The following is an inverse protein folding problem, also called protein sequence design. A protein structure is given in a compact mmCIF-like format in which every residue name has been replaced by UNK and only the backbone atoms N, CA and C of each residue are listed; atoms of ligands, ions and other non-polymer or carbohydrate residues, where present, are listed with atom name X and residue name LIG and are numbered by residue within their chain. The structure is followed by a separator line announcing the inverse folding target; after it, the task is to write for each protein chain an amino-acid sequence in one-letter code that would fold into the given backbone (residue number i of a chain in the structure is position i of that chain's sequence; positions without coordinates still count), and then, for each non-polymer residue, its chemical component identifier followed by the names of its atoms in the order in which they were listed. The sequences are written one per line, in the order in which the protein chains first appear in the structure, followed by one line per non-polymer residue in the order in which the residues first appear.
data_IF_039211126892
#
_entry.id   IF_039211126892
#
_cell.length_a   1.000
_cell.length_b   1.000
_cell.length_c   1.000
_cell.angle_alpha   90.00
_cell.angle_beta   90.00
_cell.angle_gamma   90.00
#
_symmetry.space_group_name_H-M   'P 1'
#
loop_
_entity.id
_entity.type
_entity.pdbx_description
1 polymer ?
2 water ?
#
# COMPACT_ATOMS: atom_id res chain seq x y z
N UNK A 21 -8.09 -16.17 -31.29
CA UNK A 21 -6.84 -16.70 -31.80
C UNK A 21 -5.68 -16.19 -30.95
N UNK A 22 -4.48 -16.18 -31.54
CA UNK A 22 -3.31 -15.68 -30.82
C UNK A 22 -3.16 -14.16 -31.02
N UNK A 23 -2.48 -13.48 -30.11
CA UNK A 23 -2.20 -12.07 -30.27
C UNK A 23 -0.98 -11.66 -29.45
N UNK A 25 0.64 -9.79 -26.27
CA UNK A 25 0.17 -9.68 -24.91
C UNK A 25 -0.10 -8.26 -24.47
N UNK A 26 0.44 -7.27 -25.18
CA UNK A 26 0.36 -5.90 -24.68
C UNK A 26 0.66 -5.83 -23.17
N UNK A 27 1.64 -6.62 -22.74
CA UNK A 27 2.08 -6.63 -21.35
C UNK A 27 2.22 -5.20 -20.88
N UNK A 28 2.90 -4.40 -21.70
CA UNK A 28 3.35 -3.08 -21.28
C UNK A 28 2.19 -2.12 -21.06
N UNK A 29 1.12 -2.32 -21.81
CA UNK A 29 -0.10 -1.54 -21.60
C UNK A 29 -0.68 -1.86 -20.21
N UNK A 30 -0.74 -3.14 -19.89
CA UNK A 30 -1.33 -3.61 -18.67
C UNK A 30 -0.49 -3.08 -17.50
N UNK A 31 0.82 -3.20 -17.64
CA UNK A 31 1.76 -2.75 -16.64
C UNK A 31 1.66 -1.24 -16.40
N UNK A 32 1.61 -0.42 -17.45
CA UNK A 32 1.40 1.01 -17.25
C UNK A 32 0.11 1.26 -16.48
N UNK A 33 -0.95 0.53 -16.83
CA UNK A 33 -2.24 0.67 -16.17
C UNK A 33 -2.15 0.40 -14.67
N UNK A 34 -1.62 -0.77 -14.34
CA UNK A 34 -1.52 -1.21 -12.98
C UNK A 34 -0.64 -0.26 -12.15
N UNK A 35 0.50 0.12 -12.71
CA UNK A 35 1.38 1.05 -12.02
C UNK A 35 0.64 2.34 -11.70
N UNK A 36 -0.08 2.86 -12.69
CA UNK A 36 -0.81 4.11 -12.53
C UNK A 36 -1.88 3.98 -11.47
N UNK A 37 -2.57 2.85 -11.46
CA UNK A 37 -3.58 2.60 -10.44
C UNK A 37 -2.95 2.55 -9.06
N UNK A 38 -1.81 1.88 -8.93
CA UNK A 38 -1.09 1.77 -7.67
C UNK A 38 -0.73 3.14 -7.12
N UNK A 39 -0.21 4.02 -7.97
CA UNK A 39 0.18 5.38 -7.56
C UNK A 39 -1.04 6.12 -6.99
N UNK A 40 -2.16 6.03 -7.68
CA UNK A 40 -3.35 6.76 -7.28
C UNK A 40 -4.01 6.20 -6.04
N UNK A 41 -4.11 4.87 -5.96
CA UNK A 41 -4.78 4.23 -4.82
C UNK A 41 -3.96 4.35 -3.53
N UNK A 42 -2.65 4.18 -3.62
CA UNK A 42 -1.79 4.31 -2.44
C UNK A 42 -1.78 5.77 -1.99
N UNK A 43 -1.74 6.69 -2.94
CA UNK A 43 -1.68 8.11 -2.58
C UNK A 43 -2.97 8.54 -1.91
N UNK A 44 -4.11 8.08 -2.41
CA UNK A 44 -5.38 8.55 -1.88
C UNK A 44 -5.70 7.94 -0.50
N UNK A 45 -5.37 6.67 -0.30
CA UNK A 45 -5.57 6.01 0.97
C UNK A 45 -4.81 6.74 2.10
N UNK A 46 -3.58 7.15 1.81
CA UNK A 46 -2.77 7.91 2.77
C UNK A 46 -3.37 9.28 3.02
N UNK A 47 -3.75 9.97 1.94
CA UNK A 47 -4.35 11.31 2.03
C UNK A 47 -5.65 11.30 2.85
N UNK A 48 -6.53 10.36 2.53
CA UNK A 48 -7.77 10.25 3.28
C UNK A 48 -7.52 10.04 4.77
N UNK A 49 -6.63 9.11 5.08
CA UNK A 49 -6.32 8.74 6.46
C UNK A 49 -5.80 9.96 7.21
N UNK A 50 -4.82 10.63 6.62
CA UNK A 50 -4.31 11.86 7.18
C UNK A 50 -5.35 12.95 7.33
N UNK A 51 -6.23 13.09 6.34
CA UNK A 51 -7.32 14.06 6.45
C UNK A 51 -8.13 13.82 7.72
N UNK A 52 -8.57 12.58 7.93
CA UNK A 52 -9.40 12.26 9.09
C UNK A 52 -8.64 12.34 10.41
N UNK A 53 -7.37 11.95 10.40
CA UNK A 53 -6.54 12.10 11.59
C UNK A 53 -6.37 13.56 11.96
N UNK A 54 -6.60 14.46 11.01
CA UNK A 54 -6.51 15.88 11.27
C UNK A 54 -7.75 16.40 11.99
N UNK A 55 -8.71 15.52 12.24
CA UNK A 55 -9.92 15.92 12.96
C UNK A 55 -9.86 15.38 14.39
N UNK A 56 -9.26 16.17 15.27
CA UNK A 56 -8.98 15.79 16.65
C UNK A 56 -10.13 15.13 17.39
N UNK A 57 -11.36 15.61 17.17
CA UNK A 57 -12.50 15.06 17.90
C UNK A 57 -12.69 13.55 17.63
N UNK A 58 -12.16 13.06 16.53
CA UNK A 58 -12.32 11.66 16.17
C UNK A 58 -11.50 10.72 17.07
N UNK A 59 -10.63 11.28 17.90
CA UNK A 59 -9.85 10.47 18.83
C UNK A 59 -10.56 10.31 20.19
N UNK A 60 -11.76 10.86 20.30
CA UNK A 60 -12.54 10.74 21.53
C UNK A 60 -13.21 9.37 21.60
N UNK A 61 -13.47 8.90 22.83
CA UNK A 61 -13.99 7.53 23.03
C UNK A 61 -15.31 7.24 22.29
N UNK A 62 -16.21 8.21 22.19
CA UNK A 62 -17.50 7.94 21.56
C UNK A 62 -17.36 7.77 20.05
N UNK A 63 -16.17 8.07 19.51
CA UNK A 63 -15.92 7.93 18.06
C UNK A 63 -14.97 6.81 17.70
N UNK A 64 -14.64 5.96 18.67
CA UNK A 64 -13.62 4.94 18.45
C UNK A 64 -13.99 4.02 17.30
N UNK A 65 -15.23 3.55 17.30
CA UNK A 65 -15.70 2.65 16.26
C UNK A 65 -15.55 3.29 14.89
N UNK A 66 -16.02 4.53 14.77
CA UNK A 66 -15.96 5.23 13.50
C UNK A 66 -14.50 5.41 13.11
N UNK A 67 -13.69 5.89 14.05
CA UNK A 67 -12.27 6.06 13.74
C UNK A 67 -11.63 4.75 13.28
N UNK A 68 -11.89 3.66 13.98
CA UNK A 68 -11.35 2.37 13.54
C UNK A 68 -11.80 2.02 12.12
N UNK A 69 -13.04 2.37 11.79
CA UNK A 69 -13.56 2.02 10.48
C UNK A 69 -12.82 2.76 9.38
N UNK A 70 -12.46 4.01 9.66
CA UNK A 70 -11.64 4.80 8.74
C UNK A 70 -10.27 4.17 8.53
N UNK A 71 -9.64 3.78 9.64
CA UNK A 71 -8.35 3.10 9.58
C UNK A 71 -8.44 1.80 8.78
N UNK A 72 -9.46 1.00 9.00
CA UNK A 72 -9.56 -0.22 8.20
C UNK A 72 -9.76 0.12 6.72
N UNK A 73 -10.66 1.07 6.43
CA UNK A 73 -10.87 1.47 5.04
C UNK A 73 -9.55 1.75 4.36
N UNK A 74 -8.72 2.59 4.97
CA UNK A 74 -7.49 3.03 4.32
C UNK A 74 -6.38 1.98 4.37
N UNK A 75 -6.25 1.34 5.52
CA UNK A 75 -5.25 0.30 5.66
C UNK A 75 -5.49 -0.89 4.71
N UNK A 76 -6.72 -1.38 4.64
CA UNK A 76 -7.02 -2.47 3.71
C UNK A 76 -6.61 -2.11 2.28
N UNK A 77 -6.84 -0.87 1.90
CA UNK A 77 -6.52 -0.49 0.54
C UNK A 77 -5.00 -0.48 0.37
N UNK A 78 -4.30 0.14 1.32
CA UNK A 78 -2.83 0.11 1.31
C UNK A 78 -2.27 -1.32 1.25
N UNK A 79 -2.79 -2.24 2.06
CA UNK A 79 -2.22 -3.58 2.04
C UNK A 79 -2.53 -4.31 0.73
N UNK A 80 -3.74 -4.15 0.23
CA UNK A 80 -4.11 -4.74 -1.05
C UNK A 80 -3.15 -4.24 -2.14
N UNK A 81 -2.83 -2.96 -2.12
CA UNK A 81 -1.96 -2.42 -3.15
C UNK A 81 -0.48 -2.70 -2.97
N UNK A 82 -0.02 -2.74 -1.73
CA UNK A 82 1.34 -3.16 -1.47
C UNK A 82 1.56 -4.56 -2.00
N UNK A 83 0.62 -5.48 -1.72
CA UNK A 83 0.75 -6.84 -2.22
C UNK A 83 0.71 -6.85 -3.77
N UNK A 84 -0.16 -6.06 -4.36
CA UNK A 84 -0.21 -5.97 -5.81
C UNK A 84 1.12 -5.57 -6.39
N UNK A 85 1.84 -4.69 -5.69
CA UNK A 85 3.12 -4.23 -6.18
C UNK A 85 4.10 -5.39 -6.21
N UNK A 86 4.09 -6.18 -5.15
CA UNK A 86 4.92 -7.37 -5.12
C UNK A 86 4.51 -8.34 -6.23
N UNK A 87 3.21 -8.61 -6.34
CA UNK A 87 2.73 -9.56 -7.33
C UNK A 87 3.10 -9.15 -8.75
N UNK A 88 3.05 -7.85 -9.00
CA UNK A 88 3.47 -7.33 -10.28
C UNK A 88 4.95 -7.62 -10.50
N UNK A 89 5.77 -7.38 -9.47
CA UNK A 89 7.19 -7.69 -9.51
C UNK A 89 7.48 -9.15 -9.81
N UNK A 90 6.80 -10.05 -9.11
CA UNK A 90 7.06 -11.48 -9.30
C UNK A 90 6.55 -11.98 -10.66
N UNK A 91 5.69 -11.21 -11.31
CA UNK A 91 5.19 -11.61 -12.62
C UNK A 91 6.01 -11.05 -13.77
N UNK A 92 6.75 -9.97 -13.54
CA UNK A 92 7.44 -9.28 -14.61
C UNK A 92 8.91 -8.89 -14.41
N UNK A 93 9.78 -9.87 -14.17
CA UNK A 93 11.22 -9.67 -14.31
C UNK A 93 11.57 -9.18 -15.71
N UNK A 94 10.57 -8.93 -16.53
CA UNK A 94 10.77 -8.26 -17.80
C UNK A 94 11.00 -6.77 -17.59
N UNK A 95 11.59 -6.40 -16.46
CA UNK A 95 11.95 -5.02 -16.20
C UNK A 95 13.24 -4.92 -15.39
N UNK A 100 14.86 -0.60 -18.82
CA UNK A 100 14.66 0.09 -17.54
C UNK A 100 15.60 -0.32 -16.39
N UNK A 101 16.25 -1.47 -16.49
CA UNK A 101 17.00 -2.02 -15.35
C UNK A 101 17.83 -1.02 -14.54
N UNK A 102 17.98 0.20 -15.01
CA UNK A 102 18.62 1.24 -14.23
C UNK A 102 18.00 1.43 -12.84
N UNK A 103 16.80 0.89 -12.64
CA UNK A 103 16.11 0.97 -11.34
C UNK A 103 15.92 -0.40 -10.70
N UNK A 104 16.49 -1.42 -11.34
CA UNK A 104 16.35 -2.80 -10.90
C UNK A 104 16.52 -3.00 -9.38
N UNK A 105 17.31 -2.12 -8.74
CA UNK A 105 17.67 -2.32 -7.34
C UNK A 105 16.69 -1.70 -6.37
N UNK A 106 16.38 -0.43 -6.56
CA UNK A 106 15.45 0.27 -5.69
C UNK A 106 14.14 -0.50 -5.66
N UNK A 107 13.80 -1.10 -6.80
CA UNK A 107 12.57 -1.84 -6.94
C UNK A 107 12.55 -3.08 -6.05
N UNK A 108 13.67 -3.79 -6.02
CA UNK A 108 13.77 -4.97 -5.18
C UNK A 108 13.79 -4.62 -3.70
N UNK A 109 14.30 -3.43 -3.40
CA UNK A 109 14.35 -2.96 -2.02
C UNK A 109 12.94 -2.80 -1.47
N UNK A 110 12.12 -2.06 -2.20
CA UNK A 110 10.74 -1.87 -1.80
C UNK A 110 9.97 -3.19 -1.83
N UNK A 111 10.24 -4.00 -2.84
CA UNK A 111 9.65 -5.32 -2.89
C UNK A 111 9.96 -6.10 -1.61
N UNK A 112 11.20 -5.95 -1.12
CA UNK A 112 11.63 -6.72 0.04
C UNK A 112 11.03 -6.23 1.35
N UNK A 113 10.98 -4.91 1.51
CA UNK A 113 10.36 -4.31 2.67
C UNK A 113 8.95 -4.85 2.87
N UNK A 114 8.17 -4.84 1.80
CA UNK A 114 6.81 -5.35 1.86
C UNK A 114 6.70 -6.80 2.33
N UNK A 115 7.52 -7.68 1.76
CA UNK A 115 7.51 -9.07 2.22
C UNK A 115 7.92 -9.17 3.69
N UNK A 116 8.92 -8.39 4.09
CA UNK A 116 9.42 -8.43 5.46
C UNK A 116 8.30 -8.12 6.44
N UNK A 117 7.45 -7.18 6.07
CA UNK A 117 6.38 -6.70 6.94
C UNK A 117 5.18 -7.60 6.76
N UNK A 118 5.14 -8.69 7.51
CA UNK A 118 4.17 -9.76 7.31
C UNK A 118 2.74 -9.40 7.72
N UNK A 119 2.60 -8.38 8.55
CA UNK A 119 1.26 -7.89 8.87
C UNK A 119 0.51 -7.47 7.58
N UNK A 120 1.25 -6.97 6.60
CA UNK A 120 0.67 -6.52 5.34
C UNK A 120 -0.09 -7.64 4.64
N UNK A 121 0.57 -8.77 4.44
CA UNK A 121 -0.04 -9.92 3.80
C UNK A 121 -1.17 -10.46 4.66
N UNK A 122 -0.92 -10.57 5.97
CA UNK A 122 -1.94 -11.05 6.89
C UNK A 122 -3.22 -10.22 6.80
N UNK A 123 -3.08 -8.90 6.82
CA UNK A 123 -4.24 -8.03 6.71
C UNK A 123 -4.93 -8.15 5.35
N UNK A 124 -4.14 -8.14 4.29
CA UNK A 124 -4.69 -8.31 2.95
C UNK A 124 -5.55 -9.56 2.88
N UNK A 125 -4.94 -10.68 3.28
CA UNK A 125 -5.59 -11.98 3.23
C UNK A 125 -6.92 -12.03 3.96
N UNK A 126 -6.96 -11.46 5.16
CA UNK A 126 -8.18 -11.43 5.93
C UNK A 126 -9.25 -10.63 5.23
N UNK A 127 -8.85 -9.43 4.80
CA UNK A 127 -9.76 -8.46 4.22
C UNK A 127 -10.40 -8.98 2.94
N UNK A 128 -9.65 -9.78 2.21
CA UNK A 128 -10.04 -10.23 0.90
C UNK A 128 -10.67 -11.63 0.92
N UNK A 129 -10.41 -12.42 1.96
CA UNK A 129 -10.88 -13.80 2.01
C UNK A 129 -12.40 -13.93 1.92
N UNK A 130 -12.84 -15.10 1.45
CA UNK A 130 -14.25 -15.42 1.39
C UNK A 130 -14.69 -15.71 2.81
N UNK A 131 -15.94 -15.39 3.14
CA UNK A 131 -16.44 -15.61 4.50
C UNK A 131 -16.24 -17.05 4.98
N UNK A 132 -16.35 -17.99 4.06
CA UNK A 132 -16.26 -19.42 4.39
C UNK A 132 -14.81 -19.86 4.59
N UNK A 133 -13.88 -19.10 4.04
CA UNK A 133 -12.46 -19.42 4.17
C UNK A 133 -11.88 -18.82 5.44
N UNK A 134 -11.93 -19.59 6.53
CA UNK A 134 -11.48 -19.07 7.82
C UNK A 134 -10.01 -19.36 8.14
N UNK A 135 -9.25 -19.82 7.16
CA UNK A 135 -7.84 -20.08 7.38
C UNK A 135 -7.07 -18.77 7.48
N UNK A 136 -7.67 -17.70 6.98
CA UNK A 136 -7.04 -16.39 6.90
C UNK A 136 -7.68 -15.37 7.84
N UNK A 137 -8.71 -15.79 8.55
CA UNK A 137 -9.54 -14.87 9.31
C UNK A 137 -8.82 -14.29 10.54
N UNK A 138 -8.84 -12.96 10.66
CA UNK A 138 -8.37 -12.32 11.89
C UNK A 138 -9.56 -11.77 12.70
N UNK A 139 -9.64 -12.13 13.96
CA UNK A 139 -10.62 -11.50 14.83
C UNK A 139 -10.33 -10.01 14.91
N UNK A 140 -11.33 -9.22 15.30
CA UNK A 140 -11.18 -7.76 15.43
C UNK A 140 -9.98 -7.32 16.25
N UNK A 141 -9.74 -7.93 17.42
CA UNK A 141 -8.60 -7.55 18.25
C UNK A 141 -7.30 -7.91 17.54
N UNK A 142 -7.32 -9.03 16.82
CA UNK A 142 -6.18 -9.42 15.99
C UNK A 142 -5.92 -8.44 14.83
N UNK A 143 -6.97 -7.98 14.17
CA UNK A 143 -6.78 -6.95 13.15
C UNK A 143 -6.09 -5.72 13.73
N UNK A 144 -6.58 -5.28 14.88
CA UNK A 144 -5.97 -4.15 15.60
C UNK A 144 -4.48 -4.39 15.91
N UNK A 145 -4.14 -5.58 16.40
CA UNK A 145 -2.74 -5.91 16.65
C UNK A 145 -1.93 -5.84 15.37
N UNK A 146 -2.45 -6.43 14.29
CA UNK A 146 -1.71 -6.50 13.03
C UNK A 146 -1.42 -5.11 12.50
N UNK A 147 -2.35 -4.19 12.74
CA UNK A 147 -2.18 -2.84 12.26
C UNK A 147 -1.04 -2.12 12.99
N UNK A 148 -0.90 -2.42 14.28
CA UNK A 148 0.18 -1.87 15.08
C UNK A 148 1.53 -2.47 14.61
N UNK A 149 1.57 -3.77 14.37
CA UNK A 149 2.76 -4.39 13.82
C UNK A 149 3.16 -3.77 12.48
N UNK A 151 2.69 -0.79 11.35
CA UNK A 151 3.22 0.55 11.53
C UNK A 151 4.42 0.57 12.43
N UNK A 152 4.77 -0.61 12.94
CA UNK A 152 5.88 -0.78 13.88
C UNK A 152 5.76 0.06 15.14
N UNK A 153 4.54 0.27 15.61
CA UNK A 153 4.37 0.98 16.87
C UNK A 153 3.09 1.78 16.85
N UNK A 154 3.03 2.80 17.68
CA UNK A 154 1.79 3.55 17.86
C UNK A 154 1.72 4.80 16.99
N UNK A 155 2.74 5.01 16.16
CA UNK A 155 2.82 6.19 15.32
C UNK A 155 2.91 5.83 13.84
N UNK A 156 1.97 6.39 13.08
CA UNK A 156 1.78 6.07 11.68
C UNK A 156 2.72 6.86 10.75
N UNK A 157 3.26 7.97 11.23
CA UNK A 157 3.99 8.90 10.36
C UNK A 157 5.01 8.20 9.47
N UNK A 158 5.86 7.37 10.07
CA UNK A 158 6.99 6.79 9.36
C UNK A 158 6.48 5.98 8.18
N UNK A 159 5.64 5.00 8.46
CA UNK A 159 5.12 4.14 7.41
C UNK A 159 4.33 4.92 6.37
N UNK A 160 3.47 5.83 6.81
CA UNK A 160 2.71 6.62 5.85
C UNK A 160 3.65 7.42 4.93
N UNK A 161 4.67 8.04 5.52
CA UNK A 161 5.62 8.83 4.74
C UNK A 161 6.40 7.95 3.78
N UNK A 162 6.62 6.71 4.21
CA UNK A 162 7.28 5.72 3.38
C UNK A 162 6.42 5.30 2.19
N UNK A 163 5.10 5.28 2.37
CA UNK A 163 4.21 5.01 1.26
C UNK A 163 4.14 6.23 0.36
N UNK A 164 3.76 7.36 0.94
CA UNK A 164 3.56 8.58 0.18
C UNK A 164 3.62 9.79 1.09
N UNK A 165 4.75 10.52 1.05
CA UNK A 165 5.00 11.73 1.85
C UNK A 165 4.20 12.91 1.30
N UNK A 166 3.95 13.93 2.11
CA UNK A 166 3.29 15.14 1.63
C UNK A 166 4.17 15.87 0.61
N UNK A 167 3.54 16.53 -0.35
CA UNK A 167 4.29 17.25 -1.37
C UNK A 167 5.38 16.34 -1.95
N UNK A 168 4.96 15.16 -2.42
CA UNK A 168 5.87 14.17 -2.95
C UNK A 168 6.70 14.74 -4.10
N UNK A 169 6.28 15.89 -4.60
CA UNK A 169 6.99 16.58 -5.67
C UNK A 169 8.44 16.84 -5.25
N UNK A 170 8.62 17.68 -4.23
CA UNK A 170 9.93 17.94 -3.67
C UNK A 170 10.36 16.81 -2.74
N UNK A 171 10.72 15.68 -3.33
CA UNK A 171 11.02 14.49 -2.57
C UNK A 171 11.90 13.57 -3.38
N UNK A 172 12.94 13.03 -2.77
CA UNK A 172 13.72 11.99 -3.44
C UNK A 172 12.76 10.84 -3.68
N UNK A 173 12.49 10.56 -4.96
CA UNK A 173 11.49 9.55 -5.30
C UNK A 173 11.94 8.14 -4.98
N UNK A 174 13.22 7.99 -4.64
CA UNK A 174 13.75 6.73 -4.14
C UNK A 174 13.28 6.47 -2.72
N UNK A 175 12.74 7.51 -2.09
CA UNK A 175 12.50 7.46 -0.66
C UNK A 175 11.06 7.11 -0.28
N UNK A 176 10.24 6.80 -1.27
CA UNK A 176 8.87 6.35 -1.00
C UNK A 176 8.38 5.35 -2.04
N UNK A 177 7.50 4.46 -1.61
CA UNK A 177 6.90 3.46 -2.47
C UNK A 177 6.26 4.09 -3.70
N UNK A 178 5.51 5.14 -3.50
CA UNK A 178 4.80 5.76 -4.57
C UNK A 178 5.77 6.44 -5.53
N UNK A 179 6.81 7.04 -5.01
CA UNK A 179 7.83 7.67 -5.86
C UNK A 179 8.53 6.64 -6.72
N UNK A 180 8.83 5.49 -6.13
CA UNK A 180 9.46 4.40 -6.84
C UNK A 180 8.52 3.86 -7.91
N UNK A 181 7.24 3.79 -7.58
CA UNK A 181 6.29 3.22 -8.53
C UNK A 181 6.13 4.20 -9.68
N UNK A 182 6.25 5.49 -9.38
CA UNK A 182 6.24 6.54 -10.39
C UNK A 182 7.52 6.52 -11.26
N UNK A 183 8.64 6.17 -10.65
CA UNK A 183 9.90 6.00 -11.36
C UNK A 183 9.74 4.98 -12.48
N UNK A 184 9.03 3.91 -12.17
CA UNK A 184 8.80 2.82 -13.13
C UNK A 184 7.75 3.23 -14.16
N UNK A 185 6.61 3.75 -13.71
CA UNK A 185 5.59 4.14 -14.65
C UNK A 185 6.16 5.04 -15.74
N UNK A 186 6.80 6.13 -15.33
CA UNK A 186 7.38 7.10 -16.24
C UNK A 186 8.38 6.50 -17.22
N UNK A 187 9.12 5.50 -16.76
CA UNK A 187 10.07 4.84 -17.63
C UNK A 187 9.30 4.01 -18.65
N UNK A 188 8.34 3.22 -18.17
CA UNK A 188 7.52 2.39 -19.02
C UNK A 188 6.81 3.20 -20.10
N UNK A 189 6.52 4.45 -19.80
CA UNK A 189 5.95 5.31 -20.80
C UNK A 189 7.05 5.72 -21.79
N UNK A 190 7.41 4.76 -22.62
CA UNK A 190 8.49 4.91 -23.59
C UNK A 190 8.78 3.57 -24.28
#
# INVERSE_FOLDING_TARGET
XGSSHHHHHHSSGRENLYFQGVKXSDKWIEIEEILSGLIGDLTIAVTVLKDYEGKAFLREPQHQTKRQCIWRLCVYSIVINCRKYVELNQKYGKEFQALIPGHNHIRGVYNNEINKNTAIKKLRNHCVAHVSDKSKYLKPAEVQEEIIKXFDGNFADEFLDWICPDNISTTDKSESLVGVIELLRDAVSAKL
#
